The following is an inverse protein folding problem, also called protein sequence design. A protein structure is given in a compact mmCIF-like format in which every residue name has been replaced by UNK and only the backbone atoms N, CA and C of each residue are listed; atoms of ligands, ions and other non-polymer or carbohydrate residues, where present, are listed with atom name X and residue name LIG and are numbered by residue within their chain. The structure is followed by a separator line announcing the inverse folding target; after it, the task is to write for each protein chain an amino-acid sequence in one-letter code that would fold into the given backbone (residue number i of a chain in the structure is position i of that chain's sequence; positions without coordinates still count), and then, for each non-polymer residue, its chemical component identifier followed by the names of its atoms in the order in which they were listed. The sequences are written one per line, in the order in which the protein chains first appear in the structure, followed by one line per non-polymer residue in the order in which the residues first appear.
data_IF_648964009320
#
_entry.id   IF_648964009320
#
_cell.length_a   1.000
_cell.length_b   1.000
_cell.length_c   1.000
_cell.angle_alpha   90.00
_cell.angle_beta   90.00
_cell.angle_gamma   90.00
#
_symmetry.space_group_name_H-M   'P 1'
#
loop_
_entity.id
_entity.type
_entity.pdbx_description
1 polymer ?
#
# COMPACT_ATOMS: atom_id res chain seq x y z
N UNK A 1 7.44 -16.90 4.34
CA UNK A 1 6.58 -16.31 3.95
C UNK A 1 6.74 -15.63 2.48
N UNK A 2 6.00 -15.97 1.43
CA UNK A 2 6.18 -15.31 0.19
C UNK A 2 5.99 -14.09 -0.18
N UNK A 3 6.26 -13.52 -0.26
CA UNK A 3 6.57 -12.19 -0.74
C UNK A 3 5.58 -11.90 -2.22
N UNK A 4 4.43 -11.68 -2.12
CA UNK A 4 3.84 -11.60 -3.25
C UNK A 4 3.88 -10.34 -4.17
N UNK A 5 3.87 -9.53 -4.23
CA UNK A 5 4.47 -7.64 -5.07
C UNK A 5 4.81 -7.19 -4.07
N UNK A 6 5.92 -6.52 -5.02
CA UNK A 6 6.65 -5.26 -4.69
C UNK A 6 6.13 -3.81 -5.54
N UNK A 7 6.44 -2.87 -5.04
CA UNK A 7 6.57 -1.72 -5.46
C UNK A 7 7.69 -0.41 -4.91
N UNK A 8 8.43 0.07 -5.77
CA UNK A 8 9.40 1.47 -5.89
C UNK A 8 8.33 2.82 -5.31
N UNK A 9 8.86 3.61 -4.52
CA UNK A 9 7.92 4.93 -4.83
C UNK A 9 8.36 5.57 -5.47
N UNK A 10 7.64 6.80 -6.13
CA UNK A 10 8.08 7.74 -7.03
C UNK A 10 9.02 8.33 -7.15
N UNK A 11 9.35 8.74 -5.77
CA UNK A 11 10.60 9.51 -5.42
C UNK A 11 12.15 8.14 -5.07
N UNK A 12 12.31 7.20 -5.22
CA UNK A 12 12.91 6.22 -5.05
C UNK A 12 13.61 5.24 -3.73
N UNK A 13 13.13 6.36 -2.68
CA UNK A 13 13.62 6.38 -1.56
C UNK A 13 12.75 5.13 -0.65
N UNK A 14 11.75 4.35 -0.71
CA UNK A 14 11.09 3.78 -0.35
C UNK A 14 10.88 2.34 -1.20
N UNK A 15 10.61 1.00 -0.70
CA UNK A 15 10.39 0.24 -1.14
C UNK A 15 8.75 -0.33 -0.50
N UNK A 16 8.20 -0.71 -0.99
CA UNK A 16 6.08 -1.55 -0.41
C UNK A 16 6.72 -2.43 -0.97
N UNK A 17 7.13 -3.66 0.04
CA UNK A 17 6.36 -5.20 0.06
C UNK A 17 4.99 -5.24 0.31
N UNK A 18 4.34 -6.85 -0.52
CA UNK A 18 3.48 -7.47 0.32
C UNK A 18 3.59 -8.88 0.21
N UNK A 19 2.90 -9.68 1.16
CA UNK A 19 3.20 -10.60 1.74
C UNK A 19 1.81 -11.06 2.32
N UNK A 20 1.76 -12.97 1.71
CA UNK A 20 0.66 -13.69 1.99
C UNK A 20 0.67 -13.80 3.33
N UNK A 21 1.33 -13.31 4.46
CA UNK A 21 0.90 -13.53 6.00
C UNK A 21 0.06 -12.08 6.14
N UNK A 22 -0.56 -11.38 5.40
CA UNK A 22 -1.39 -10.15 5.90
C UNK A 22 -0.87 -9.22 6.03
N UNK A 23 0.36 -9.23 5.50
CA UNK A 23 1.59 -7.81 5.83
C UNK A 23 1.85 -7.40 4.69
N UNK A 24 1.69 -5.73 4.31
CA UNK A 24 2.53 -5.01 3.72
C UNK A 24 3.56 -4.10 4.48
N UNK A 25 4.71 -4.13 4.30
CA UNK A 25 5.94 -3.89 4.82
C UNK A 25 6.54 -2.44 3.72
N UNK A 26 7.35 -1.04 4.53
CA UNK A 26 7.69 -0.35 4.04
C UNK A 26 8.89 -0.37 4.77
N UNK A 27 10.40 -0.36 3.68
CA UNK A 27 11.32 -0.46 3.87
C UNK A 27 12.22 0.93 3.43
N UNK A 28 13.02 1.77 3.91
CA UNK A 28 13.59 2.37 3.52
C UNK A 28 15.06 1.93 2.66
N UNK A 29 15.33 2.30 0.93
CA UNK A 29 16.12 1.47 0.42
C UNK A 29 17.94 2.07 0.51
N UNK A 30 17.73 3.60 1.40
CA UNK A 30 19.40 3.83 1.66
C UNK A 30 19.98 2.79 3.21
N UNK A 31 18.96 2.55 3.90
CA UNK A 31 19.33 1.38 5.38
C UNK A 31 18.93 0.40 5.30
N UNK A 32 18.00 0.13 4.15
CA UNK A 32 17.51 -1.57 4.56
C UNK A 32 16.92 -1.63 5.38
N UNK A 33 16.14 -0.42 6.25
CA UNK A 33 15.60 -0.50 7.76
C UNK A 33 14.12 -0.75 7.28
N UNK A 34 13.24 -1.53 8.28
CA UNK A 34 11.71 -1.50 7.69
C UNK A 34 11.15 -0.67 8.23
N UNK A 35 10.41 0.26 8.03
CA UNK A 35 10.00 2.11 8.55
C UNK A 35 8.53 1.56 9.17
N UNK A 36 7.61 0.86 8.20
CA UNK A 36 7.00 0.17 8.68
C UNK A 36 6.15 -1.08 8.52
N UNK A 37 5.00 -1.30 9.18
CA UNK A 37 4.36 -2.59 8.94
C UNK A 37 2.87 -2.55 9.13
N UNK A 38 2.17 -2.73 7.80
CA UNK A 38 0.65 -2.12 7.38
C UNK A 38 0.41 -3.91 7.62
N UNK A 39 -0.12 -3.90 8.73
CA UNK A 39 -1.27 -5.36 9.23
C UNK A 39 -2.48 -5.32 8.46
N UNK A 40 -3.06 -6.36 7.15
CA UNK A 40 -4.06 -6.31 7.10
C UNK A 40 -5.11 -7.75 7.62
N UNK A 41 -5.94 -7.70 8.33
CA UNK A 41 -6.05 -9.18 9.49
C UNK A 41 -7.16 -9.91 8.57
N UNK A 42 -5.80 -10.95 8.61
CA UNK A 42 -6.46 -12.79 7.73
C UNK A 42 -6.48 -12.14 6.49
N UNK A 43 -6.36 -11.73 5.93
CA UNK A 43 -6.28 -11.47 4.43
C UNK A 43 -5.05 -11.32 3.49
N UNK A 44 -4.53 -12.13 2.70
CA UNK A 44 -3.20 -12.34 2.40
C UNK A 44 -3.07 -11.41 1.46
N UNK A 45 -1.96 -10.47 1.60
CA UNK A 45 -1.91 -9.08 0.94
C UNK A 45 -1.32 -9.75 -0.82
N UNK A 46 -1.98 -9.38 -2.12
CA UNK A 46 -2.14 -10.32 -3.61
C UNK A 46 -1.08 -8.99 -4.17
N UNK A 47 -1.62 -7.36 -4.23
CA UNK A 47 -0.69 -6.90 -4.89
C UNK A 47 -0.41 -4.93 -3.51
N UNK A 48 0.38 -4.21 -3.94
CA UNK A 48 0.95 -2.98 -3.64
C UNK A 48 1.02 -2.26 -4.98
N UNK A 49 0.87 -0.83 -4.12
CA UNK A 49 1.23 0.22 -5.47
C UNK A 49 1.20 1.89 -4.88
N UNK A 50 2.36 2.92 -5.38
CA UNK A 50 2.05 3.72 -4.83
C UNK A 50 1.53 4.46 -5.48
N UNK A 51 1.07 5.92 -5.18
CA UNK A 51 0.39 6.84 -5.97
C UNK A 51 1.81 7.38 -6.73
N UNK A 52 1.20 8.06 -7.78
CA UNK A 52 2.54 8.77 -8.24
C UNK A 52 3.32 9.79 -7.86
N UNK A 53 1.90 10.89 -6.84
CA UNK A 53 2.52 11.70 -6.14
C UNK A 53 3.30 11.06 -5.22
N UNK A 54 3.20 9.69 -4.43
CA UNK A 54 4.03 9.40 -3.10
C UNK A 54 3.23 9.15 -1.57
N UNK A 55 1.73 10.02 -1.99
CA UNK A 55 1.33 10.40 -0.59
C UNK A 55 0.26 9.01 -0.35
N UNK A 56 0.34 8.64 -0.92
CA UNK A 56 -0.52 7.30 -0.97
C UNK A 56 -0.23 6.19 -1.14
N UNK A 57 -0.74 5.09 -0.41
CA UNK A 57 -0.23 3.20 -0.72
C UNK A 57 -1.77 2.62 -1.07
N UNK A 58 -1.82 1.52 -1.99
CA UNK A 58 -2.95 0.79 -2.37
C UNK A 58 -2.14 -0.63 -2.43
N UNK A 59 -3.21 -1.25 -1.06
CA UNK A 59 -3.15 -2.51 -1.11
C UNK A 59 -4.21 -3.50 -1.60
N UNK A 60 -3.97 -4.34 -2.55
CA UNK A 60 -4.92 -5.35 -2.81
C UNK A 60 -4.87 -6.40 -2.31
N UNK A 61 -5.86 -7.28 -1.48
CA UNK A 61 -6.46 -7.90 -0.87
C UNK A 61 -6.95 -9.36 -1.47
N UNK A 62 -6.15 -10.35 -0.88
CA UNK A 62 -7.50 -11.74 -1.46
C UNK A 62 -8.58 -11.95 -1.22
N UNK A 63 -9.21 -10.27 -1.43
CA UNK A 63 -11.06 -10.75 -1.66
C UNK A 63 -11.42 -10.26 -2.76
N UNK A 64 -12.51 -10.24 -3.31
CA UNK A 64 -13.43 -10.10 -4.09
C UNK A 64 -12.94 -8.19 -4.39
N UNK A 65 -12.48 -7.41 -5.23
CA UNK A 65 -12.23 -5.70 -5.02
C UNK A 65 -11.72 -5.69 -3.97
N UNK A 66 -11.28 -6.51 -3.01
CA UNK A 66 -10.69 -5.77 -1.40
C UNK A 66 -9.47 -4.49 -2.14
N UNK A 67 -9.74 -3.52 -1.06
CA UNK A 67 -8.91 -2.90 -1.50
C UNK A 67 -8.68 -1.50 -0.32
N UNK A 68 -7.54 -1.63 0.26
CA UNK A 68 -7.07 -1.07 1.16
C UNK A 68 -6.22 0.36 1.46
N UNK A 69 -6.51 1.49 1.14
CA UNK A 69 -5.72 2.76 1.11
C UNK A 69 -5.54 3.27 2.01
N UNK A 70 -3.54 3.62 2.35
CA UNK A 70 -2.86 4.33 3.32
C UNK A 70 -2.49 5.79 2.92
N UNK A 71 -2.55 6.48 3.60
CA UNK A 71 -2.34 7.96 3.07
C UNK A 71 -1.30 7.95 4.48
N UNK A 72 0.08 8.89 3.45
CA UNK A 72 0.97 9.81 4.31
C UNK A 72 0.80 11.00 5.17
N UNK A 73 1.00 11.21 6.15
CA UNK A 73 0.60 12.35 6.86
C UNK A 73 1.83 13.09 6.38
N UNK A 74 1.63 14.94 5.96
CA UNK A 74 2.55 15.72 5.60
C UNK A 74 3.64 16.18 6.73
N UNK A 75 2.75 16.01 7.94
CA UNK A 75 3.53 16.60 9.24
C UNK A 75 4.66 15.79 9.63
N UNK A 76 4.09 14.85 9.65
CA UNK A 76 4.59 13.49 10.56
C UNK A 76 5.51 12.54 9.46
N UNK A 77 5.07 12.43 8.84
CA UNK A 77 5.53 11.42 7.61
C UNK A 77 5.11 9.48 7.64
N UNK A 78 4.03 9.94 8.64
CA UNK A 78 3.31 8.43 9.36
C UNK A 78 2.36 8.36 8.48
N UNK A 79 1.98 7.39 7.77
CA UNK A 79 1.22 6.17 7.08
C UNK A 79 -0.46 5.94 8.22
N UNK A 80 -1.60 6.76 7.71
CA UNK A 80 -2.97 6.05 8.29
C UNK A 80 -3.38 5.63 7.25
N UNK A 81 -4.54 4.69 7.81
CA UNK A 81 -5.40 3.67 7.01
C UNK A 81 -6.34 4.84 6.71
N UNK A 82 -7.11 5.01 5.40
CA UNK A 82 -7.72 6.32 5.16
C UNK A 82 -9.35 4.98 4.89
N UNK A 83 -8.81 4.70 3.69
CA UNK A 83 -10.52 3.75 3.53
C UNK A 83 -10.21 2.02 2.96
N UNK A 84 -11.03 1.35 3.35
CA UNK A 84 -11.25 -0.22 3.18
C UNK A 84 -12.72 -0.01 2.01
N UNK A 85 -12.57 -0.75 0.55
CA UNK A 85 -13.73 -1.24 -0.09
C UNK A 85 -13.71 -1.92 -1.03
N UNK A 86 -14.25 -1.84 -1.94
CA UNK A 86 -14.11 -2.55 -3.22
C UNK A 86 -13.38 -1.43 -4.20
N UNK A 87 -12.90 -2.31 -5.02
CA UNK A 87 -11.99 -1.59 -5.99
C UNK A 87 -12.74 -0.66 -6.82
N UNK A 88 -13.83 -0.96 -7.27
CA UNK A 88 -14.97 -0.14 -7.84
C UNK A 88 -15.71 0.82 -7.13
N UNK A 89 -15.79 0.67 -5.94
CA UNK A 89 -16.39 1.70 -5.09
C UNK A 89 -15.14 2.54 -4.68
N UNK A 90 -14.25 2.28 -4.80
CA UNK A 90 -12.58 3.04 -4.59
C UNK A 90 -12.54 4.00 -6.39
N UNK A 91 -12.84 3.55 -7.17
CA UNK A 91 -12.62 4.37 -8.72
C UNK A 91 -13.87 4.86 -8.56
N UNK A 92 -15.14 4.39 -8.65
CA UNK A 92 -16.24 5.34 -9.15
C UNK A 92 -16.76 7.16 -8.51
N UNK A 93 -15.59 7.11 -7.12
CA UNK A 93 -16.16 8.63 -6.39
C UNK A 93 -15.13 9.30 -6.77
N UNK A 94 -14.12 8.69 -7.95
CA UNK A 94 -12.85 9.87 -7.82
C UNK A 94 -12.36 10.46 -9.62
N UNK A 95 -13.29 9.59 -10.69
CA UNK A 95 -12.79 9.79 -11.79
C UNK A 95 -11.34 10.11 -12.62
N UNK A 96 -10.49 9.40 -11.33
CA UNK A 96 -8.84 9.92 -11.90
C UNK A 96 -8.41 9.49 -10.95
N UNK A 97 -7.52 7.87 -10.94
CA UNK A 97 -6.48 6.89 -10.93
C UNK A 97 -6.97 5.97 -11.73
N UNK A 98 -6.46 5.96 -12.75
CA UNK A 98 -5.89 4.76 -13.96
C UNK A 98 -4.29 4.80 -13.50
N UNK A 99 -3.81 4.09 -12.70
CA UNK A 99 -2.65 3.70 -12.82
C UNK A 99 -1.77 3.72 -14.28
#
# INVERSE_FOLDING_TARGET
NTVSSVAFSPDGKTVLTGSNDGTARLWDIKTGEQLKELIQPELPVRSVAFSPDGTMIAIGLMIEGGVVLWKRSEDTGSWAKTRKGSAEELFIEKGKYLF
#
